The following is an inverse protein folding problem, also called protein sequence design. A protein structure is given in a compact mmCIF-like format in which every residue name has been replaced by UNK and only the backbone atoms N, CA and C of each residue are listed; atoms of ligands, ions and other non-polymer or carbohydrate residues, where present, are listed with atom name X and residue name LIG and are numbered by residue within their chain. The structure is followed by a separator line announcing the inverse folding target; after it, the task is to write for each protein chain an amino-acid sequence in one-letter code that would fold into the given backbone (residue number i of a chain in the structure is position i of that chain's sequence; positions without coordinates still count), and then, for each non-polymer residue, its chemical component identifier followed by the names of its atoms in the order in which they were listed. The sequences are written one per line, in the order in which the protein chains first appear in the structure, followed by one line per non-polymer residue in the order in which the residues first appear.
data_IF_171839989458
#
_entry.id   IF_171839989458
#
_cell.length_a   1.000
_cell.length_b   1.000
_cell.length_c   1.000
_cell.angle_alpha   90.00
_cell.angle_beta   90.00
_cell.angle_gamma   90.00
#
_symmetry.space_group_name_H-M   'P 1'
#
loop_
_entity.id
_entity.type
_entity.pdbx_description
1 polymer ?
#
# COMPACT_ATOMS: atom_id res chain seq x y z
N UNK A 1 -11.10 12.10 10.28
CA UNK A 1 -11.53 11.10 9.37
C UNK A 1 -11.82 10.28 10.15
N UNK A 2 -13.49 9.70 9.59
CA UNK A 2 -14.32 9.24 10.30
C UNK A 2 -14.11 7.22 9.69
N UNK A 3 -13.80 6.19 10.48
CA UNK A 3 -13.34 5.35 10.03
C UNK A 3 -14.33 4.34 9.28
N UNK A 4 -13.93 4.01 7.89
CA UNK A 4 -14.92 2.98 7.04
C UNK A 4 -15.24 2.22 7.25
N UNK A 5 -16.42 1.73 6.67
CA UNK A 5 -16.92 0.02 7.24
C UNK A 5 -15.72 -0.89 6.85
N UNK A 6 -14.75 -0.55 5.36
CA UNK A 6 -14.01 -1.67 5.26
C UNK A 6 -12.52 -1.96 5.77
N UNK A 7 -12.56 -0.56 6.56
CA UNK A 7 -10.90 -0.47 7.08
C UNK A 7 -11.23 -1.36 8.49
N UNK A 8 -12.54 -0.88 9.14
CA UNK A 8 -13.34 -2.05 10.09
C UNK A 8 -12.94 -3.47 9.69
N UNK A 9 -13.76 -3.37 8.65
CA UNK A 9 -13.67 -4.90 8.60
C UNK A 9 -12.45 -6.05 8.30
N UNK A 10 -11.21 -4.97 7.20
CA UNK A 10 -9.98 -5.41 7.33
C UNK A 10 -9.38 -5.22 8.28
N UNK A 11 -9.25 -4.38 9.35
CA UNK A 11 -8.99 -4.36 10.81
C UNK A 11 -9.27 -6.16 11.80
N UNK A 12 -10.84 -6.05 11.95
CA UNK A 12 -11.03 -6.87 12.72
C UNK A 12 -10.34 -8.61 12.14
N UNK A 13 -10.76 -8.45 10.68
CA UNK A 13 -10.02 -9.46 10.10
C UNK A 13 -8.35 -10.05 10.23
N UNK A 14 -7.94 -8.86 10.29
CA UNK A 14 -6.07 -8.95 10.29
C UNK A 14 -5.79 -9.67 11.67
N UNK A 15 -6.41 -8.48 12.79
CA UNK A 15 -6.20 -8.14 14.16
C UNK A 15 -6.57 -9.61 14.80
N UNK A 16 -8.44 -9.90 14.56
CA UNK A 16 -8.48 -11.30 14.34
C UNK A 16 -7.58 -13.08 14.47
N UNK A 17 -6.91 -12.55 13.10
CA UNK A 17 -6.15 -13.75 12.55
C UNK A 17 -4.87 -13.62 12.71
N UNK A 18 -4.32 -12.72 13.23
CA UNK A 18 -2.58 -12.24 13.20
C UNK A 18 -2.31 -12.23 11.88
N UNK A 19 -2.83 -11.50 10.81
CA UNK A 19 -2.46 -12.33 9.29
C UNK A 19 -2.38 -10.66 8.91
N UNK A 20 -1.36 -10.08 8.31
CA UNK A 20 -1.65 -8.74 7.69
C UNK A 20 -1.90 -8.74 6.03
N UNK A 21 -2.52 -10.16 5.77
CA UNK A 21 -2.21 -10.18 3.91
C UNK A 21 -3.40 -9.40 3.87
N UNK A 22 -4.42 -9.19 4.75
CA UNK A 22 -5.28 -8.08 4.09
C UNK A 22 -5.15 -6.52 3.73
N UNK A 23 -4.31 -6.06 5.14
CA UNK A 23 -4.03 -4.60 5.46
C UNK A 23 -3.21 -4.07 3.86
N UNK A 24 -4.37 -3.39 3.37
CA UNK A 24 -4.31 -2.36 2.29
C UNK A 24 -3.07 -1.42 2.48
N UNK A 25 -2.07 -1.47 1.36
CA UNK A 25 -0.86 -0.43 0.71
C UNK A 25 -1.66 0.18 -0.09
N UNK A 26 -1.54 1.39 0.14
CA UNK A 26 -2.45 2.74 -0.54
C UNK A 26 -0.95 3.26 -1.48
N UNK A 27 -0.76 3.31 -3.00
CA UNK A 27 0.23 4.19 -3.58
C UNK A 27 -0.61 5.51 -4.58
N UNK A 28 0.34 6.52 -4.85
CA UNK A 28 -0.09 7.13 -5.95
C UNK A 28 -0.38 5.83 -7.59
N UNK A 29 -1.41 6.60 -8.19
CA UNK A 29 -1.83 6.17 -9.17
C UNK A 29 -0.38 6.02 -10.47
N UNK A 30 0.37 6.94 -10.22
CA UNK A 30 1.53 7.18 -10.87
C UNK A 30 2.26 6.01 -10.92
N UNK A 31 2.81 4.67 -9.86
CA UNK A 31 3.60 4.42 -9.88
C UNK A 31 3.40 3.21 -11.34
N UNK A 32 2.18 3.19 -12.12
CA UNK A 32 1.52 2.51 -13.11
C UNK A 32 2.06 3.02 -14.11
N UNK A 33 2.58 4.44 -14.52
CA UNK A 33 3.25 5.06 -15.31
C UNK A 33 4.28 4.21 -16.19
N UNK A 34 5.25 4.01 -15.36
CA UNK A 34 6.05 3.18 -15.95
C UNK A 34 5.88 1.83 -16.89
N UNK A 35 4.96 1.19 -16.77
CA UNK A 35 4.25 -0.10 -17.75
C UNK A 35 3.45 0.64 -18.91
N UNK A 36 3.12 1.81 -18.57
CA UNK A 36 1.98 2.19 -19.70
C UNK A 36 2.54 2.45 -21.00
N UNK A 37 1.86 1.64 -21.94
CA UNK A 37 2.82 1.44 -23.42
C UNK A 37 4.37 1.02 -23.79
N UNK A 38 4.68 0.35 -22.37
CA UNK A 38 5.65 -0.46 -22.34
C UNK A 38 5.76 -2.35 -22.79
N UNK A 39 6.60 -2.83 -23.76
CA UNK A 39 6.42 -3.80 -24.65
C UNK A 39 6.44 -4.96 -23.37
N UNK A 40 5.29 -6.11 -24.15
CA UNK A 40 5.60 -6.76 -23.01
C UNK A 40 4.78 -6.44 -21.63
N UNK A 41 4.12 -5.17 -21.37
CA UNK A 41 2.79 -4.98 -20.30
C UNK A 41 1.69 -4.74 -20.78
N UNK A 42 0.80 -5.04 -20.25
CA UNK A 42 -0.63 -4.36 -20.36
C UNK A 42 -1.59 -4.12 -18.63
N UNK A 43 -2.43 -2.96 -18.50
CA UNK A 43 -2.79 -2.78 -17.61
C UNK A 43 -4.31 -2.23 -18.32
N UNK A 44 -4.80 -3.15 -17.90
CA UNK A 44 -7.03 -2.77 -17.63
C UNK A 44 -7.74 -2.61 -16.52
N UNK A 45 -8.66 -1.35 -16.33
CA UNK A 45 -9.00 -1.26 -15.06
C UNK A 45 -10.91 -1.01 -15.65
N UNK A 46 -11.40 -1.00 -14.36
CA UNK A 46 -12.71 -0.53 -14.31
C UNK A 46 -12.76 0.44 -13.62
N UNK A 47 -14.19 1.15 -12.81
CA UNK A 47 -14.41 1.85 -12.10
C UNK A 47 -13.62 2.40 -10.51
N UNK A 48 -13.20 0.94 -10.21
CA UNK A 48 -12.98 0.47 -8.82
C UNK A 48 -11.86 -0.68 -8.52
N UNK A 49 -11.36 -0.86 -10.01
CA UNK A 49 -10.31 -2.24 -9.52
C UNK A 49 -9.92 -2.30 -10.84
N UNK A 50 -8.51 -2.54 -11.00
CA UNK A 50 -7.72 -3.13 -12.04
C UNK A 50 -6.60 -3.88 -12.03
N UNK A 51 -6.33 -4.18 -13.12
CA UNK A 51 -5.15 -5.44 -12.83
C UNK A 51 -3.58 -5.16 -14.67
N UNK A 52 -2.56 -5.03 -13.42
CA UNK A 52 -1.12 -4.92 -14.41
C UNK A 52 -0.79 -6.67 -14.46
N UNK A 53 -0.41 -6.80 -15.86
CA UNK A 53 -0.12 -8.00 -16.15
C UNK A 53 1.23 -7.80 -16.91
N UNK A 54 1.75 -8.67 -16.74
CA UNK A 54 3.75 -8.43 -17.66
C UNK A 54 3.58 -9.94 -18.45
N UNK A 55 3.41 -9.82 -20.17
CA UNK A 55 2.68 -10.60 -20.50
C UNK A 55 4.03 -12.10 -20.40
N UNK A 56 3.83 -13.11 -20.63
CA UNK A 56 4.44 -14.97 -19.92
C UNK A 56 4.87 -14.83 -18.52
N UNK A 57 4.45 -13.01 -17.67
CA UNK A 57 4.88 -13.47 -16.30
C UNK A 57 4.14 -13.22 -14.97
N UNK A 58 4.29 -12.05 -14.16
CA UNK A 58 3.20 -12.09 -13.56
C UNK A 58 1.80 -10.86 -13.68
N UNK A 59 1.24 -10.75 -12.06
CA UNK A 59 -0.01 -10.05 -12.71
C UNK A 59 -0.86 -9.40 -11.23
N UNK A 60 -0.75 -9.01 -11.07
CA UNK A 60 -1.21 -7.40 -9.82
C UNK A 60 -1.99 -6.99 -9.86
N UNK A 61 -3.60 -7.57 -8.91
CA UNK A 61 -4.75 -6.97 -9.28
C UNK A 61 -4.38 -5.71 -8.05
N UNK A 62 -5.34 -4.47 -8.23
CA UNK A 62 -4.93 -3.42 -7.62
C UNK A 62 -6.90 -2.80 -7.15
N UNK A 63 -6.99 -2.34 -6.00
CA UNK A 63 -8.47 -1.45 -6.45
C UNK A 63 -8.00 0.04 -6.87
N UNK A 64 -9.07 0.82 -7.21
CA UNK A 64 -8.86 2.27 -7.59
C UNK A 64 -9.64 2.99 -6.74
N UNK A 65 -9.23 4.23 -6.30
CA UNK A 65 -9.72 5.47 -5.35
C UNK A 65 -9.15 6.34 -5.90
N UNK A 66 -9.45 7.42 -4.88
CA UNK A 66 -9.07 9.40 -4.82
C UNK A 66 -9.44 10.05 -6.04
N UNK A 67 -10.49 9.46 -6.63
CA UNK A 67 -10.74 10.04 -7.65
C UNK A 67 -10.00 9.98 -9.01
N UNK A 68 -9.30 8.40 -8.60
CA UNK A 68 -7.87 7.55 -9.64
C UNK A 68 -7.09 7.99 -9.79
N UNK A 69 -6.73 8.93 -8.35
CA UNK A 69 -5.17 9.31 -8.39
C UNK A 69 -4.79 8.41 -7.24
N UNK A 70 -5.57 7.45 -6.80
CA UNK A 70 -4.80 6.29 -5.85
C UNK A 70 -4.89 4.99 -6.06
N UNK A 71 -4.31 4.36 -6.09
CA UNK A 71 -4.33 2.35 -6.26
C UNK A 71 -3.85 1.85 -4.79
N UNK A 72 -4.82 0.80 -4.96
CA UNK A 72 -4.25 0.21 -3.64
C UNK A 72 -4.14 -1.82 -3.80
N UNK A 73 -3.02 -2.41 -3.08
CA UNK A 73 -3.28 -3.70 -3.22
C UNK A 73 -2.86 -4.19 -1.38
N UNK A 74 -3.45 -5.74 -1.51
CA UNK A 74 -3.22 -6.05 -0.07
C UNK A 74 -2.04 -6.49 -0.12
N UNK A 75 -1.24 -6.22 1.19
CA UNK A 75 0.25 -7.29 1.40
C UNK A 75 0.43 -8.38 1.32
N UNK A 76 -0.55 -9.11 1.35
CA UNK A 76 0.06 -10.61 0.42
C UNK A 76 -0.19 -11.17 -1.09
N UNK A 77 -0.72 -10.01 -1.46
CA UNK A 77 -0.55 -9.45 -3.17
C UNK A 77 0.80 -9.00 -3.62
N UNK A 78 1.00 -8.02 -2.85
CA UNK A 78 2.63 -7.28 -2.99
C UNK A 78 3.84 -8.45 -2.73
N UNK A 79 3.42 -9.25 -1.52
CA UNK A 79 4.21 -9.96 -1.30
C UNK A 79 5.05 -11.21 -1.89
N UNK A 80 3.86 -11.67 -2.90
CA UNK A 80 3.42 -12.78 -3.05
C UNK A 80 3.28 -12.60 -5.02
N UNK A 81 2.73 -11.67 -5.36
CA UNK A 81 3.26 -12.12 -6.94
C UNK A 81 3.40 -10.88 -7.52
N UNK A 82 3.76 -9.81 -6.86
CA UNK A 82 5.04 -8.23 -7.44
C UNK A 82 5.83 -9.08 -6.87
N UNK A 83 7.19 -9.17 -8.08
CA UNK A 83 8.43 -9.48 -8.16
C UNK A 83 9.52 -8.87 -6.97
N UNK A 84 10.23 -8.83 -6.66
CA UNK A 84 11.13 -7.94 -5.35
C UNK A 84 11.96 -7.36 -6.51
N UNK A 85 11.69 -7.09 -7.49
CA UNK A 85 12.51 -5.80 -8.16
C UNK A 85 12.09 -4.63 -7.93
N UNK A 86 10.50 -4.77 -8.38
CA UNK A 86 9.38 -4.28 -8.63
C UNK A 86 9.20 -3.44 -7.23
N UNK A 87 9.16 -3.87 -6.24
CA UNK A 87 8.82 -3.82 -4.80
C UNK A 87 9.37 -2.39 -4.18
N UNK A 88 10.50 -2.00 -4.97
CA UNK A 88 11.23 -0.55 -4.68
C UNK A 88 10.57 0.45 -5.56
N UNK A 89 10.16 0.58 -6.82
CA UNK A 89 9.69 1.04 -7.19
C UNK A 89 8.19 1.66 -6.52
N UNK A 90 7.70 0.24 -6.37
CA UNK A 90 6.04 0.69 -5.73
C UNK A 90 6.47 1.42 -4.15
N UNK A 91 7.28 0.80 -3.68
CA UNK A 91 7.74 1.46 -2.39
C UNK A 91 7.70 3.41 -2.41
N UNK A 92 8.78 3.58 -3.29
CA UNK A 92 8.83 4.72 -3.65
C UNK A 92 7.26 5.94 -3.84
N UNK A 93 6.64 5.38 -4.36
CA UNK A 93 5.08 5.96 -4.66
C UNK A 93 3.82 5.65 -3.53
N UNK A 94 4.61 4.76 -2.15
CA UNK A 94 3.41 4.68 -1.14
C UNK A 94 3.15 6.08 -0.53
N UNK A 95 1.46 5.95 -0.16
CA UNK A 95 1.20 6.94 0.02
C UNK A 95 0.25 6.18 1.40
N UNK A 96 0.92 6.89 2.25
CA UNK A 96 0.16 7.29 3.75
C UNK A 96 -0.78 8.42 4.51
N UNK A 97 -2.06 7.85 5.10
CA UNK A 97 -2.52 8.74 5.41
C UNK A 97 -2.25 9.44 6.88
N UNK A 98 -1.73 10.00 7.51
CA UNK A 98 -1.62 10.48 8.92
C UNK A 98 -0.91 9.74 10.07
N UNK A 99 0.33 9.66 9.50
CA UNK A 99 1.09 8.86 10.33
C UNK A 99 1.76 10.00 11.04
N UNK A 100 1.93 9.06 12.51
CA UNK A 100 3.26 10.17 13.17
C UNK A 100 4.51 10.07 12.59
N UNK A 101 4.98 10.97 12.02
CA UNK A 101 6.35 10.94 11.43
C UNK A 101 7.64 10.42 12.57
N UNK A 102 7.48 11.20 13.66
CA UNK A 102 7.87 10.97 15.08
C UNK A 102 8.19 9.48 15.31
N UNK A 103 6.75 9.09 15.75
CA UNK A 103 6.74 7.61 16.13
C UNK A 103 6.72 6.30 14.89
N UNK A 104 7.21 6.62 13.88
CA UNK A 104 7.50 5.60 12.85
C UNK A 104 8.89 5.86 12.73
N UNK A 105 9.87 6.80 13.09
CA UNK A 105 11.69 7.07 13.04
C UNK A 105 11.87 6.30 14.09
N UNK A 106 10.90 6.28 15.02
CA UNK A 106 11.60 5.62 16.79
C UNK A 106 11.42 4.04 16.27
N UNK A 107 10.54 3.35 15.33
CA UNK A 107 10.09 2.10 15.11
C UNK A 107 11.21 1.40 14.49
N UNK A 108 11.82 2.27 13.40
CA UNK A 108 12.67 2.06 12.32
C UNK A 108 14.00 2.08 12.67
N UNK A 109 14.49 2.85 13.76
CA UNK A 109 15.48 3.18 14.15
C UNK A 109 15.36 2.59 15.94
N UNK A 110 15.84 1.87 16.45
CA UNK A 110 15.25 1.24 18.04
C UNK A 110 16.43 1.60 18.54
N UNK A 111 16.25 2.37 19.90
CA UNK A 111 17.54 2.40 20.46
C UNK A 111 18.05 3.92 19.91
N UNK A 112 17.75 4.65 19.17
CA UNK A 112 17.93 6.01 19.21
C UNK A 112 17.49 6.81 20.04
N UNK A 113 17.90 8.05 20.54
CA UNK A 113 17.25 8.87 21.14
C UNK A 113 16.54 10.06 20.34
N UNK A 114 15.34 10.46 21.17
CA UNK A 114 14.44 10.84 20.25
C UNK A 114 13.57 12.11 21.08
N UNK A 115 13.78 12.96 21.21
CA UNK A 115 12.79 14.55 21.55
C UNK A 115 11.65 14.61 21.23
N UNK A 116 10.57 13.90 22.04
CA UNK A 116 9.24 14.05 21.57
C UNK A 116 8.48 14.81 22.25
N UNK A 117 8.85 15.55 23.35
CA UNK A 117 7.93 16.51 24.15
C UNK A 117 7.52 15.68 25.83
N UNK A 118 7.14 16.75 26.03
CA UNK A 118 6.43 15.99 27.34
C UNK A 118 5.06 15.32 27.47
N UNK A 119 5.37 14.27 28.32
CA UNK A 119 4.40 13.23 28.42
C UNK A 119 2.93 13.95 28.80
N UNK A 120 1.81 13.45 28.00
CA UNK A 120 0.75 13.98 28.42
C UNK A 120 -0.14 12.66 28.78
N UNK A 121 -1.35 12.87 29.61
CA UNK A 121 -2.56 11.61 29.28
C UNK A 121 -3.38 12.27 28.36
N UNK A 122 -4.26 11.43 28.25
CA UNK A 122 -5.27 11.25 27.10
C UNK A 122 -6.33 12.00 27.46
#
# INVERSE_FOLDING_TARGET
MEPTREAQLIGRRSLGSGDPGLLQMVFSSEVLAQYRGRPGFSIIRSNSAGRLRQEGGWSLDFGVSGGDSLVHASWRDLTTRLPAVEREAWAAWAVSHELSGGFVQMQLNPGSCFDDGDIRPW
#
